data_IF_044481853710
#
_entry.id   IF_044481853710
#
_cell.length_a   1.000
_cell.length_b   1.000
_cell.length_c   1.000
_cell.angle_alpha   90.00
_cell.angle_beta   90.00
_cell.angle_gamma   90.00
#
_symmetry.space_group_name_H-M   'P 1'
#
loop_
_entity.id
_entity.type
_entity.pdbx_description
1 polymer ?
#
# COMPACT_ATOMS: atom_id res chain seq x y z
N UNK A 1 -36.14 12.92 -28.54
CA UNK A 1 -34.73 13.40 -28.99
C UNK A 1 -33.64 13.08 -28.15
N UNK A 2 -32.81 11.71 -28.15
CA UNK A 2 -32.06 11.74 -26.88
C UNK A 2 -31.09 12.53 -27.03
N UNK A 3 -30.68 13.64 -25.92
CA UNK A 3 -29.64 13.95 -26.02
C UNK A 3 -28.47 13.03 -25.79
N UNK A 4 -27.50 13.06 -26.67
CA UNK A 4 -26.01 12.86 -26.70
C UNK A 4 -25.35 13.17 -25.26
N UNK A 5 -25.66 12.46 -24.18
CA UNK A 5 -24.75 12.48 -22.94
C UNK A 5 -23.90 12.78 -23.91
N UNK A 6 -22.92 13.68 -23.92
CA UNK A 6 -21.30 14.12 -24.15
C UNK A 6 -20.60 13.36 -22.97
N UNK A 7 -19.81 12.38 -23.64
CA UNK A 7 -19.20 11.34 -22.70
C UNK A 7 -17.78 12.10 -22.16
N UNK A 8 -17.60 13.52 -22.45
CA UNK A 8 -16.84 14.06 -21.98
C UNK A 8 -17.00 14.81 -20.77
N UNK A 9 -17.80 15.07 -20.07
CA UNK A 9 -17.82 15.52 -18.40
C UNK A 9 -17.44 14.22 -17.63
N UNK A 10 -16.15 14.77 -16.59
CA UNK A 10 -16.02 13.60 -15.93
C UNK A 10 -16.97 13.21 -14.53
N UNK A 11 -16.84 12.12 -14.53
CA UNK A 11 -18.22 12.02 -13.56
C UNK A 11 -17.93 12.59 -12.05
N UNK A 12 -16.40 12.39 -11.93
CA UNK A 12 -15.86 13.61 -10.63
C UNK A 12 -16.84 14.84 -10.38
N UNK A 13 -17.50 15.05 -11.52
CA UNK A 13 -18.08 17.02 -11.47
C UNK A 13 -18.92 17.28 -11.01
N UNK A 14 -20.02 15.55 -10.64
CA UNK A 14 -21.40 15.79 -9.83
C UNK A 14 -20.85 15.09 -8.81
N UNK A 15 -21.55 16.61 -8.34
CA UNK A 15 -22.08 16.44 -6.73
C UNK A 15 -22.01 15.17 -6.07
N UNK A 16 -23.30 14.55 -6.76
CA UNK A 16 -23.82 13.18 -5.99
C UNK A 16 -23.25 12.02 -6.76
N UNK A 17 -22.64 12.18 -7.33
CA UNK A 17 -21.23 11.11 -7.46
C UNK A 17 -21.39 9.63 -6.47
N UNK A 18 -22.04 8.85 -6.84
CA UNK A 18 -22.36 7.62 -5.95
C UNK A 18 -23.21 7.67 -4.95
N UNK A 19 -23.79 8.38 -4.62
CA UNK A 19 -25.21 8.85 -4.02
C UNK A 19 -26.25 7.94 -4.27
N UNK A 20 -26.66 7.56 -5.17
CA UNK A 20 -27.60 6.41 -6.09
C UNK A 20 -28.72 7.87 -6.88
N UNK A 21 -29.50 6.91 -7.28
CA UNK A 21 -30.64 7.27 -8.32
C UNK A 21 -32.14 7.71 -7.50
N UNK A 22 -31.90 7.09 -6.53
CA UNK A 22 -33.33 7.62 -6.49
C UNK A 22 -33.78 8.76 -5.36
N UNK A 23 -35.01 9.44 -5.79
CA UNK A 23 -35.18 10.78 -5.64
C UNK A 23 -35.74 10.47 -4.21
N UNK A 24 -35.77 9.74 -3.34
CA UNK A 24 -36.53 9.55 -1.92
C UNK A 24 -35.44 9.44 -1.22
N UNK A 25 -34.09 9.10 -1.74
CA UNK A 25 -33.05 8.45 -0.58
C UNK A 25 -31.65 9.48 -0.71
N UNK A 26 -31.55 10.54 -2.31
CA UNK A 26 -30.60 11.16 -2.09
C UNK A 26 -30.19 12.21 -1.03
N UNK A 27 -31.57 12.99 -0.66
CA UNK A 27 -31.36 14.06 0.13
C UNK A 27 -30.75 13.25 1.83
N UNK A 28 -30.55 11.83 2.33
CA UNK A 28 -30.53 11.46 3.28
C UNK A 28 -28.63 11.03 2.33
N UNK A 29 -29.02 10.71 1.72
CA UNK A 29 -27.40 10.49 1.06
C UNK A 29 -26.60 11.61 1.39
N UNK A 30 -26.60 12.87 0.80
CA UNK A 30 -26.43 14.10 0.86
C UNK A 30 -25.73 14.14 2.06
N UNK A 31 -27.08 14.08 3.34
CA UNK A 31 -27.26 14.39 4.58
C UNK A 31 -25.61 13.80 5.35
N UNK A 32 -25.77 12.65 5.41
CA UNK A 32 -24.84 11.63 5.53
C UNK A 32 -23.28 11.84 4.99
N UNK A 33 -23.05 11.99 4.05
CA UNK A 33 -21.62 11.72 3.16
C UNK A 33 -20.95 13.23 3.72
N UNK A 34 -22.21 14.44 4.00
CA UNK A 34 -21.58 15.88 4.26
C UNK A 34 -21.32 15.47 5.55
N UNK A 35 -22.24 15.26 6.78
CA UNK A 35 -21.47 14.82 7.94
C UNK A 35 -20.68 14.19 8.04
N UNK A 36 -20.05 13.32 7.22
CA UNK A 36 -19.28 11.90 7.17
C UNK A 36 -17.95 12.97 6.63
N UNK A 37 -17.71 13.37 5.60
CA UNK A 37 -16.75 13.88 5.31
C UNK A 37 -16.30 14.71 5.98
N UNK A 38 -16.60 15.63 7.20
CA UNK A 38 -16.49 16.35 7.96
C UNK A 38 -15.24 16.40 8.52
N UNK A 39 -15.17 14.33 9.22
CA UNK A 39 -14.21 13.92 9.89
C UNK A 39 -12.92 13.76 9.12
N UNK A 40 -11.61 13.57 9.44
CA UNK A 40 -10.43 13.22 8.96
C UNK A 40 -9.82 11.73 9.03
N UNK A 41 -9.30 11.34 8.13
CA UNK A 41 -8.83 10.05 7.55
C UNK A 41 -7.92 9.03 8.67
N UNK A 42 -8.17 8.32 8.54
CA UNK A 42 -8.20 7.07 9.77
C UNK A 42 -7.56 6.29 8.57
N UNK A 43 -6.76 5.77 8.68
CA UNK A 43 -6.10 4.70 7.29
C UNK A 43 -5.35 3.26 8.47
N UNK A 44 -5.94 2.76 9.23
CA UNK A 44 -5.66 1.60 9.67
C UNK A 44 -4.19 0.75 9.30
N UNK A 45 -4.36 0.92 7.84
CA UNK A 45 -3.31 -0.11 7.16
C UNK A 45 -3.43 0.49 6.12
N UNK A 46 -2.00 -0.04 5.19
CA UNK A 46 -1.58 0.73 4.13
C UNK A 46 -0.16 0.20 4.17
N UNK A 47 0.24 0.58 2.69
CA UNK A 47 1.81 0.31 1.95
C UNK A 47 2.51 1.62 1.80
N UNK A 48 2.17 2.64 2.24
CA UNK A 48 2.99 4.18 1.56
C UNK A 48 4.13 4.02 2.30
N UNK A 49 5.26 4.23 1.75
CA UNK A 49 6.96 4.18 2.46
C UNK A 49 6.95 5.28 3.28
N UNK A 50 6.90 4.99 4.51
CA UNK A 50 7.29 5.95 5.32
C UNK A 50 8.49 6.94 5.13
N UNK A 51 9.24 6.51 4.63
CA UNK A 51 10.56 7.24 3.82
C UNK A 51 10.37 8.64 3.21
N UNK A 52 9.28 8.23 2.24
CA UNK A 52 8.60 9.41 1.42
C UNK A 52 8.34 10.48 2.12
N UNK A 53 7.66 10.05 3.52
CA UNK A 53 7.11 11.49 4.58
C UNK A 53 7.95 11.93 4.99
N UNK A 54 8.86 10.96 5.54
CA UNK A 54 10.15 11.94 6.26
C UNK A 54 11.15 12.52 5.48
N UNK A 55 11.47 12.07 3.97
CA UNK A 55 12.84 12.67 3.24
C UNK A 55 11.33 14.43 3.08
N UNK A 56 10.49 14.63 2.24
CA UNK A 56 9.31 15.13 2.45
C UNK A 56 10.37 16.33 1.39
N UNK A 57 10.13 15.46 0.50
CA UNK A 57 11.02 15.77 -1.37
C UNK A 57 9.81 15.95 -2.26
N UNK A 58 9.53 16.64 -3.19
CA UNK A 58 9.09 17.10 -4.67
C UNK A 58 8.70 15.59 -4.82
N UNK A 59 7.85 15.02 -5.34
CA UNK A 59 7.34 13.50 -6.18
C UNK A 59 8.27 14.33 -7.46
N UNK A 60 8.70 13.27 -8.19
CA UNK A 60 9.82 13.55 -9.19
C UNK A 60 9.06 13.43 -10.73
N UNK A 61 7.85 12.55 -11.19
CA UNK A 61 7.04 13.04 -11.97
C UNK A 61 5.46 12.13 -12.07
N UNK A 62 4.52 12.47 -13.02
CA UNK A 62 3.48 11.35 -13.15
C UNK A 62 2.95 10.25 -12.87
N UNK A 63 3.87 9.79 -13.62
CA UNK A 63 4.39 8.22 -14.23
C UNK A 63 4.37 7.68 -13.09
N UNK A 64 5.90 7.96 -12.11
CA UNK A 64 6.61 7.46 -11.32
C UNK A 64 5.40 7.75 -10.15
N UNK A 65 4.53 8.72 -9.59
CA UNK A 65 3.71 8.71 -9.25
C UNK A 65 2.47 8.09 -9.01
N UNK A 66 1.59 8.48 -9.75
CA UNK A 66 0.86 7.58 -10.63
C UNK A 66 0.36 6.35 -11.18
N UNK A 67 1.39 6.03 -12.09
CA UNK A 67 1.74 4.89 -12.94
C UNK A 67 2.43 3.73 -12.46
N UNK A 68 3.29 3.87 -12.35
CA UNK A 68 4.96 3.06 -11.75
C UNK A 68 4.22 2.03 -10.60
N UNK A 69 3.71 2.78 -9.90
CA UNK A 69 3.31 2.21 -8.32
C UNK A 69 2.49 1.42 -8.57
N UNK A 70 1.11 1.80 -9.13
CA UNK A 70 -0.09 1.25 -8.82
C UNK A 70 -0.26 0.38 -9.90
N UNK A 71 0.12 -1.27 -9.44
CA UNK A 71 -0.21 -2.64 -10.11
C UNK A 71 -1.48 -3.45 -10.56
N UNK A 72 -2.88 -2.27 -10.41
CA UNK A 72 -4.71 -1.75 -10.73
C UNK A 72 -3.97 -1.25 -12.18
N UNK A 73 -3.00 -0.27 -12.52
CA UNK A 73 -3.12 0.57 -13.65
C UNK A 73 -2.42 -0.50 -14.60
N UNK A 74 -0.83 -0.76 -14.10
CA UNK A 74 -0.13 -1.73 -14.79
C UNK A 74 -0.64 -3.23 -15.11
N UNK A 75 -1.57 -3.87 -14.40
CA UNK A 75 -1.84 -4.94 -14.94
C UNK A 75 -2.92 -5.08 -15.58
N UNK A 76 -3.70 -4.25 -15.73
CA UNK A 76 -5.08 -3.65 -16.90
C UNK A 76 -3.91 -3.22 -18.25
N UNK A 77 -3.07 -2.67 -18.10
CA UNK A 77 -2.29 -2.76 -19.16
C UNK A 77 -1.69 -3.22 -19.98
N UNK A 78 -1.14 -4.56 -18.94
CA UNK A 78 -0.58 -5.70 -19.17
C UNK A 78 -1.12 -6.36 -20.01
N UNK A 79 -2.90 -6.99 -19.69
CA UNK A 79 -3.68 -7.70 -19.79
C UNK A 79 -4.07 -7.03 -21.28
N UNK A 80 -4.03 -6.29 -21.92
CA UNK A 80 -4.36 -5.12 -23.27
C UNK A 80 -2.65 -5.54 -23.66
N UNK A 81 -1.58 -6.27 -23.70
CA UNK A 81 -0.39 -6.90 -24.69
C UNK A 81 0.82 -5.50 -24.44
N UNK A 82 0.90 -4.64 -23.62
CA UNK A 82 1.58 -4.05 -22.94
C UNK A 82 2.94 -4.36 -22.36
N UNK A 83 4.11 -4.17 -22.64
CA UNK A 83 5.31 -4.76 -22.22
C UNK A 83 5.00 -3.97 -20.91
N UNK A 84 5.00 -4.33 -19.62
CA UNK A 84 4.98 -4.15 -17.87
C UNK A 84 6.75 -3.30 -17.91
N UNK A 85 7.74 -3.92 -18.72
CA UNK A 85 9.23 -2.91 -18.83
C UNK A 85 9.39 -1.77 -18.95
N UNK A 86 8.06 -1.56 -19.74
CA UNK A 86 7.50 -0.01 -20.58
C UNK A 86 7.10 0.44 -19.04
N UNK A 87 6.37 0.17 -18.38
CA UNK A 87 5.32 0.66 -17.58
C UNK A 87 6.50 1.17 -16.06
N UNK A 88 7.33 0.60 -15.76
CA UNK A 88 7.56 0.38 -14.47
C UNK A 88 9.39 0.71 -14.46
N UNK A 89 10.27 1.62 -16.00
CA UNK A 89 10.94 1.38 -15.70
C UNK A 89 11.63 2.97 -15.65
N UNK A 90 12.64 3.18 -14.28
CA UNK A 90 13.20 3.92 -13.97
C UNK A 90 13.18 5.89 -14.92
N UNK A 91 14.07 4.80 -16.73
CA UNK A 91 14.19 6.17 -17.72
C UNK A 91 15.01 5.35 -18.13
N UNK A 92 14.87 5.94 -19.73
CA UNK A 92 15.42 5.60 -21.21
C UNK A 92 16.77 4.00 -21.34
N UNK A 93 16.28 3.49 -20.77
CA UNK A 93 17.18 1.78 -21.19
C UNK A 93 16.73 1.41 -22.57
N UNK A 94 15.25 1.75 -22.65
CA UNK A 94 14.54 1.45 -24.05
C UNK A 94 13.94 2.61 -25.15
N UNK A 95 14.69 3.67 -24.51
CA UNK A 95 14.49 4.87 -25.11
C UNK A 95 13.28 5.62 -25.23
N UNK A 96 12.18 5.21 -23.99
CA UNK A 96 10.91 5.85 -24.10
C UNK A 96 10.93 6.78 -22.84
N UNK A 97 9.96 8.03 -23.44
CA UNK A 97 10.22 9.17 -22.59
C UNK A 97 9.14 8.91 -21.15
N UNK A 98 8.57 9.50 -20.18
CA UNK A 98 7.74 9.52 -19.26
C UNK A 98 6.37 9.68 -19.64
N UNK A 99 6.35 10.55 -20.75
CA UNK A 99 5.55 11.36 -20.89
C UNK A 99 4.89 10.58 -22.47
N UNK A 100 5.57 9.68 -22.99
CA UNK A 100 4.71 8.32 -23.65
C UNK A 100 4.39 7.25 -22.96
N UNK A 101 4.55 6.93 -21.69
CA UNK A 101 3.97 5.60 -20.80
C UNK A 101 2.92 6.53 -20.11
N UNK A 102 2.90 7.60 -20.21
CA UNK A 102 1.49 8.54 -20.08
C UNK A 102 0.77 8.62 -21.04
N UNK A 103 0.97 8.69 -22.10
CA UNK A 103 0.17 8.73 -23.53
C UNK A 103 -0.29 7.29 -23.33
N UNK A 104 0.51 6.25 -22.78
CA UNK A 104 0.36 4.74 -23.35
C UNK A 104 -0.66 4.39 -22.50
N UNK A 105 -1.31 5.13 -21.14
CA UNK A 105 -2.23 4.73 -20.38
C UNK A 105 -3.23 5.60 -21.12
N UNK A 106 -3.01 7.16 -21.26
CA UNK A 106 -4.34 7.52 -22.13
C UNK A 106 -4.95 6.76 -23.39
N UNK A 107 -4.09 5.87 -23.85
CA UNK A 107 -4.35 5.87 -25.42
C UNK A 107 -5.45 4.26 -24.90
N UNK A 108 -4.84 3.65 -23.73
CA UNK A 108 -5.79 1.89 -23.34
C UNK A 108 -7.02 2.57 -22.42
N UNK A 109 -7.05 4.14 -22.64
CA UNK A 109 -8.04 4.51 -20.92
C UNK A 109 -9.22 4.21 -20.76
N UNK A 110 -10.03 3.78 -22.18
CA UNK A 110 -11.37 3.12 -22.30
C UNK A 110 -11.58 1.55 -21.40
N UNK A 111 -10.31 1.09 -21.51
CA UNK A 111 -9.96 -0.37 -20.71
C UNK A 111 -10.60 -0.24 -19.42
N UNK A 112 -10.49 0.72 -18.76
CA UNK A 112 -10.52 1.61 -17.54
C UNK A 112 -12.44 1.62 -17.30
N UNK A 113 -13.00 1.67 -17.95
CA UNK A 113 -14.41 2.12 -17.93
C UNK A 113 -14.99 1.12 -17.15
N UNK A 114 -16.00 1.38 -16.29
CA UNK A 114 -16.86 0.77 -15.06
C UNK A 114 -15.86 0.01 -14.09
N UNK A 115 -14.39 0.46 -13.69
CA UNK A 115 -13.40 -0.02 -12.77
C UNK A 115 -13.23 1.04 -11.73
N UNK A 116 -13.13 0.67 -10.64
CA UNK A 116 -12.83 0.97 -9.21
C UNK A 116 -11.50 2.42 -9.55
N UNK A 117 -10.32 2.05 -10.35
CA UNK A 117 -9.43 2.78 -10.94
C UNK A 117 -9.46 3.74 -11.87
N UNK A 118 -10.48 3.71 -12.36
CA UNK A 118 -11.36 5.20 -13.30
C UNK A 118 -11.89 5.95 -12.54
N UNK A 119 -12.50 5.58 -11.48
CA UNK A 119 -13.20 6.44 -10.73
C UNK A 119 -11.88 7.53 -9.73
N UNK A 120 -10.85 6.60 -9.31
CA UNK A 120 -9.79 7.02 -8.51
C UNK A 120 -9.27 8.07 -9.11
N UNK A 121 -8.93 8.10 -10.19
CA UNK A 121 -8.07 8.29 -11.18
C UNK A 121 -8.43 9.53 -11.54
N UNK A 122 -9.70 9.65 -11.93
CA UNK A 122 -10.86 11.12 -12.32
C UNK A 122 -11.04 11.68 -10.98
N UNK A 123 -11.32 10.88 -9.57
CA UNK A 123 -11.29 12.03 -8.61
C UNK A 123 -9.56 12.56 -8.23
N UNK A 124 -8.44 12.11 -8.85
CA UNK A 124 -7.06 12.46 -8.33
C UNK A 124 -7.29 13.56 -9.02
N UNK A 125 -7.77 13.29 -10.49
CA UNK A 125 -7.16 14.71 -11.37
C UNK A 125 -8.03 15.77 -11.02
N UNK A 126 -9.83 15.49 -10.83
CA UNK A 126 -10.30 16.73 -10.15
C UNK A 126 -10.52 17.12 -9.28
N UNK A 127 -10.24 16.60 -7.82
CA UNK A 127 -10.28 16.73 -6.49
C UNK A 127 -9.14 17.50 -6.05
N UNK A 128 -7.71 16.80 -6.47
CA UNK A 128 -6.56 17.21 -6.02
C UNK A 128 -5.51 18.00 -6.44
N UNK A 129 -5.34 17.78 -8.18
CA UNK A 129 -5.12 18.67 -9.08
C UNK A 129 -5.80 19.76 -9.96
N UNK A 130 -6.73 19.42 -9.45
CA UNK A 130 -7.95 20.86 -10.40
C UNK A 130 -8.05 20.91 -11.56
N UNK A 131 -7.92 19.64 -12.61
CA UNK A 131 -7.94 19.15 -13.70
C UNK A 131 -9.21 19.07 -14.34
N UNK A 132 -10.12 19.93 -14.87
CA UNK A 132 -11.53 19.96 -15.41
C UNK A 132 -11.06 19.27 -16.87
N UNK A 133 -10.36 18.71 -17.61
CA UNK A 133 -9.90 18.35 -18.76
C UNK A 133 -10.03 16.50 -18.82
N UNK A 134 -11.14 16.13 -19.75
CA UNK A 134 -11.40 14.75 -19.70
C UNK A 134 -9.94 14.14 -19.98
N UNK A 135 -9.45 13.09 -19.07
CA UNK A 135 -8.38 12.09 -19.18
C UNK A 135 -8.64 11.51 -21.08
N UNK A 136 -7.96 11.73 -22.08
CA UNK A 136 -8.43 11.39 -23.49
C UNK A 136 -6.70 10.79 -23.93
N UNK A 137 -6.79 10.54 -25.36
CA UNK A 137 -5.07 10.45 -25.77
C UNK A 137 -4.94 12.07 -26.63
N UNK A 138 -5.87 12.81 -26.57
CA UNK A 138 -5.67 14.29 -27.36
C UNK A 138 -5.39 14.98 -25.90
N UNK A 139 -5.63 15.26 -24.89
CA UNK A 139 -5.35 15.56 -23.53
C UNK A 139 -4.24 15.09 -22.86
N UNK A 140 -3.68 14.08 -22.78
CA UNK A 140 -2.71 13.12 -22.20
C UNK A 140 -1.65 14.48 -21.67
N UNK A 141 -0.68 14.67 -22.63
CA UNK A 141 0.64 15.31 -22.91
C UNK A 141 -0.05 16.99 -21.92
N UNK A 142 -1.46 17.34 -21.78
CA UNK A 142 -1.55 18.72 -21.18
C UNK A 142 -1.72 18.39 -19.62
N UNK A 143 -2.60 17.83 -19.72
CA UNK A 143 -2.78 16.74 -17.83
C UNK A 143 -1.59 16.62 -17.66
N UNK A 144 -0.34 15.63 -17.98
CA UNK A 144 1.04 15.47 -17.55
C UNK A 144 1.54 16.39 -17.56
N UNK A 145 1.51 17.48 -18.35
CA UNK A 145 2.33 18.74 -17.82
C UNK A 145 1.74 19.64 -16.54
N UNK A 146 0.25 19.90 -16.61
CA UNK A 146 -0.54 20.34 -15.54
C UNK A 146 -0.38 19.59 -14.30
N UNK A 147 0.06 18.11 -14.20
CA UNK A 147 0.44 17.41 -13.03
C UNK A 147 1.59 17.87 -12.49
N UNK A 148 3.03 17.73 -13.54
CA UNK A 148 4.15 17.94 -13.53
C UNK A 148 5.00 19.12 -12.59
N UNK A 149 3.93 20.58 -13.16
CA UNK A 149 4.15 22.01 -12.63
C UNK A 149 3.61 21.87 -11.88
N UNK A 150 2.83 21.19 -11.09
CA UNK A 150 2.19 20.82 -9.96
C UNK A 150 3.07 20.43 -8.51
N UNK A 151 3.36 19.01 -8.99
CA UNK A 151 4.57 18.79 -7.99
C UNK A 151 5.64 19.67 -7.64
N UNK A 152 5.93 20.33 -8.14
CA UNK A 152 6.98 21.31 -8.35
C UNK A 152 6.54 21.88 -7.33
N UNK A 153 5.48 22.22 -6.65
CA UNK A 153 4.96 23.52 -6.17
C UNK A 153 4.97 22.68 -4.33
N UNK A 154 5.17 23.75 -3.35
CA UNK A 154 5.71 23.56 -2.26
C UNK A 154 4.31 22.61 -1.20
N UNK A 155 3.03 23.10 -1.81
CA UNK A 155 1.82 22.59 -1.21
C UNK A 155 1.32 20.66 -1.56
N UNK A 156 2.39 20.43 -3.13
CA UNK A 156 2.34 18.88 -3.11
C UNK A 156 3.49 18.29 -2.45
N UNK A 157 4.03 18.75 -1.59
CA UNK A 157 5.19 17.80 -0.72
C UNK A 157 4.61 16.61 0.49
N UNK A 158 4.97 15.89 0.22
CA UNK A 158 4.10 14.69 1.06
C UNK A 158 3.62 15.11 2.22
N UNK A 159 4.02 16.11 3.02
CA UNK A 159 3.75 16.12 4.81
C UNK A 159 2.77 16.90 4.53
N UNK A 160 2.87 18.29 3.29
CA UNK A 160 1.80 19.31 3.11
C UNK A 160 0.38 18.52 2.09
N UNK A 161 0.50 17.59 1.66
CA UNK A 161 -0.29 16.85 1.26
C UNK A 161 -0.84 16.01 2.38
N UNK A 162 -0.01 14.93 3.18
CA UNK A 162 -0.66 14.57 4.30
C UNK A 162 -1.88 15.30 4.97
N UNK A 163 -1.71 16.87 5.48
CA UNK A 163 -2.08 17.78 6.11
C UNK A 163 -3.49 18.31 5.20
N UNK A 164 -3.61 18.28 4.05
CA UNK A 164 -4.22 18.83 3.30
C UNK A 164 -5.29 17.64 3.29
N UNK A 165 -4.88 16.34 3.28
CA UNK A 165 -5.71 15.22 2.90
C UNK A 165 -6.90 15.16 4.40
N UNK A 166 -6.25 15.78 5.37
CA UNK A 166 -7.01 15.58 7.18
C UNK A 166 -6.68 14.21 7.06
N UNK A 167 -5.56 13.67 7.44
CA UNK A 167 -5.19 12.23 7.67
C UNK A 167 -4.78 12.38 9.35
N UNK A 168 -5.32 11.84 10.05
CA UNK A 168 -5.21 11.92 11.66
C UNK A 168 -4.31 10.73 11.94
N UNK A 169 -4.07 9.41 10.98
CA UNK A 169 -3.60 8.62 11.33
C UNK A 169 -3.58 7.57 10.32
N UNK A 170 -2.01 7.72 9.59
CA UNK A 170 -1.98 6.23 8.71
C UNK A 170 -1.09 5.33 9.19
N UNK A 171 -1.22 3.95 8.73
CA UNK A 171 -0.19 3.16 9.02
C UNK A 171 0.45 2.71 7.84
N UNK A 172 1.85 2.10 8.20
CA UNK A 172 2.71 1.61 7.27
C UNK A 172 2.47 -0.11 7.55
N UNK A 173 3.08 -0.75 6.42
CA UNK A 173 3.18 -2.47 7.08
C UNK A 173 4.78 -1.86 6.57
N UNK A 174 5.25 -3.13 7.68
CA UNK A 174 6.46 -3.22 7.53
C UNK A 174 7.20 -4.28 8.17
N UNK A 175 8.31 -5.00 7.58
CA UNK A 175 8.50 -6.20 7.59
C UNK A 175 9.47 -6.78 9.04
N UNK A 176 9.37 -7.81 10.07
CA UNK A 176 10.09 -8.23 11.39
C UNK A 176 11.04 -7.38 11.22
N UNK A 177 12.34 -7.38 10.60
CA UNK A 177 13.64 -6.76 11.00
C UNK A 177 14.11 -5.31 10.36
N UNK A 178 12.55 -4.76 10.15
CA UNK A 178 13.08 -3.04 9.33
C UNK A 178 13.20 -2.70 10.48
N UNK A 179 13.90 -0.80 10.28
CA UNK A 179 14.91 -0.56 11.38
C UNK A 179 13.81 0.20 11.67
N UNK A 180 12.79 0.93 11.29
CA UNK A 180 11.62 1.38 11.74
C UNK A 180 12.00 3.13 12.12
N UNK A 181 13.37 3.67 11.42
CA UNK A 181 13.66 4.90 11.69
C UNK A 181 13.06 5.72 11.11
N UNK A 182 12.27 5.67 10.04
CA UNK A 182 11.67 6.72 9.39
C UNK A 182 10.54 7.19 10.50
N UNK A 183 9.80 5.89 10.93
CA UNK A 183 8.56 6.29 11.85
C UNK A 183 9.55 6.47 13.34
N UNK A 184 10.47 6.52 13.56
CA UNK A 184 11.55 7.46 15.12
C UNK A 184 11.67 9.30 14.38
N UNK A 185 12.04 9.05 13.21
CA UNK A 185 12.64 10.21 12.57
C UNK A 185 11.04 11.12 12.71
N UNK A 186 9.70 10.83 12.27
CA UNK A 186 8.60 11.26 12.23
C UNK A 186 8.23 11.42 13.64
N UNK A 187 8.49 11.41 14.44
CA UNK A 187 7.83 11.22 15.49
C UNK A 187 8.03 12.63 16.11
N UNK A 188 9.18 13.12 15.81
CA UNK A 188 9.47 14.68 16.33
C UNK A 188 9.11 15.84 15.07
N UNK A 189 8.52 15.19 13.84
CA UNK A 189 8.19 16.19 12.89
C UNK A 189 6.63 16.73 13.09
N UNK A 190 6.12 18.32 13.14
CA UNK A 190 5.08 18.48 13.52
C UNK A 190 3.91 18.24 12.04
N UNK A 191 3.87 16.93 12.03
CA UNK A 191 3.01 16.45 11.21
C UNK A 191 1.45 17.19 12.19
N UNK A 192 0.38 17.15 11.18
CA UNK A 192 -0.97 16.76 11.85
C UNK A 192 -1.50 15.75 12.10
N UNK A 193 -1.31 14.85 11.98
CA UNK A 193 -0.97 13.59 12.41
C UNK A 193 -0.54 12.44 12.44
N UNK A 194 -0.52 11.52 13.09
CA UNK A 194 0.36 10.25 12.93
C UNK A 194 0.99 9.22 11.77
N UNK A 195 2.17 8.85 11.81
CA UNK A 195 2.62 7.63 10.89
C UNK A 195 3.17 6.42 11.86
N UNK A 196 2.31 5.78 11.99
CA UNK A 196 2.20 4.41 12.68
C UNK A 196 2.93 3.37 11.71
N UNK A 197 3.67 2.26 12.56
CA UNK A 197 4.51 0.95 11.70
C UNK A 197 2.82 -0.20 12.23
N UNK A 198 2.31 -1.20 11.25
CA UNK A 198 2.31 -2.93 11.37
C UNK A 198 3.06 -3.37 11.23
N UNK A 199 3.10 -4.60 12.46
CA UNK A 199 4.02 -5.44 12.27
C UNK A 199 3.97 -6.68 11.24
N UNK A 200 4.37 -7.11 10.34
CA UNK A 200 3.82 -7.60 9.42
C UNK A 200 5.11 -8.73 9.03
N UNK A 201 4.99 -10.02 10.05
CA UNK A 201 6.02 -11.17 9.96
C UNK A 201 6.45 -12.30 9.13
N UNK A 202 5.98 -11.64 7.92
CA UNK A 202 5.91 -12.96 6.34
C UNK A 202 6.89 -13.90 6.16
N UNK A 203 7.97 -12.86 6.57
CA UNK A 203 9.17 -13.43 6.01
C UNK A 203 9.99 -14.23 6.95
N UNK A 204 9.48 -14.43 8.27
CA UNK A 204 9.53 -15.24 8.65
C UNK A 204 8.55 -16.16 9.42
N UNK A 205 7.82 -16.46 9.22
CA UNK A 205 6.66 -16.93 9.23
C UNK A 205 6.04 -17.51 8.38
N UNK A 206 7.14 -17.79 6.78
CA UNK A 206 6.87 -18.77 5.81
C UNK A 206 8.02 -19.20 5.32
N UNK A 207 8.11 -20.30 5.82
CA UNK A 207 9.46 -20.99 4.89
C UNK A 207 9.76 -21.59 3.85
N UNK A 208 8.40 -21.07 2.95
CA UNK A 208 8.60 -21.55 1.47
C UNK A 208 9.05 -20.31 0.57
N UNK A 209 9.51 -18.88 1.38
CA UNK A 209 9.97 -17.91 0.90
C UNK A 209 11.56 -18.01 0.48
N UNK A 210 12.61 -17.70 -0.55
CA UNK A 210 13.61 -18.17 -0.86
C UNK A 210 14.12 -17.14 -0.08
N UNK A 211 13.75 -16.45 1.18
CA UNK A 211 14.43 -15.27 1.67
C UNK A 211 14.80 -15.66 2.91
N UNK A 212 13.62 -16.70 3.75
CA UNK A 212 13.14 -16.86 4.42
C UNK A 212 14.50 -17.27 5.52
N UNK A 213 15.65 -17.79 5.35
CA UNK A 213 16.84 -17.98 6.05
C UNK A 213 17.71 -16.74 6.68
N UNK A 214 17.15 -15.89 5.51
CA UNK A 214 18.36 -14.59 5.74
C UNK A 214 17.46 -13.85 6.47
N UNK A 215 15.75 -13.76 6.29
CA UNK A 215 15.71 -13.13 7.57
C UNK A 215 15.47 -13.39 8.80
N UNK A 216 15.61 -14.95 8.98
CA UNK A 216 15.90 -15.51 10.21
C UNK A 216 17.47 -14.82 10.56
N UNK A 217 18.21 -14.76 10.19
CA UNK A 217 19.76 -14.33 10.63
C UNK A 217 19.28 -12.46 10.21
N UNK A 218 18.61 -12.07 10.15
CA UNK A 218 18.52 -10.17 9.88
C UNK A 218 17.73 -10.31 11.39
N UNK A 219 16.86 -11.02 12.12
CA UNK A 219 16.47 -10.92 13.24
C UNK A 219 17.15 -11.48 14.49
N UNK A 220 17.92 -12.38 13.89
CA UNK A 220 18.84 -12.57 14.83
C UNK A 220 19.91 -11.75 15.61
N UNK A 221 20.64 -10.99 14.48
CA UNK A 221 20.96 -9.72 14.32
C UNK A 221 20.49 -8.47 15.16
N UNK A 222 19.16 -8.69 14.88
CA UNK A 222 18.65 -7.62 15.40
C UNK A 222 17.83 -7.60 17.18
N UNK A 223 17.72 -8.88 17.33
CA UNK A 223 17.52 -9.00 18.54
C UNK A 223 18.63 -9.36 19.45
N UNK A 224 20.19 -9.56 18.77
CA UNK A 224 20.87 -9.64 19.70
C UNK A 224 21.01 -11.73 20.19
N UNK A 225 20.60 -12.83 19.39
CA UNK A 225 19.79 -13.12 19.75
C UNK A 225 19.98 -14.92 18.71
N UNK A 226 20.75 -15.97 19.23
CA UNK A 226 21.26 -17.01 18.03
C UNK A 226 19.85 -17.65 18.30
N UNK A 227 18.35 -17.85 17.27
CA UNK A 227 17.55 -18.85 16.92
C UNK A 227 17.72 -20.23 16.27
N UNK A 228 18.43 -20.90 17.33
CA UNK A 228 18.67 -22.32 17.16
C UNK A 228 17.35 -23.04 17.14
N UNK A 229 16.49 -22.96 17.94
CA UNK A 229 15.08 -23.62 18.42
C UNK A 229 13.50 -22.81 18.12
N UNK A 230 12.82 -23.09 18.44
CA UNK A 230 11.41 -22.67 18.04
C UNK A 230 11.34 -21.76 19.23
N UNK A 231 11.53 -22.10 20.69
CA UNK A 231 11.54 -21.52 21.57
C UNK A 231 12.33 -19.72 21.76
N UNK A 232 13.41 -20.11 20.91
CA UNK A 232 14.31 -18.51 19.81
C UNK A 232 14.02 -17.57 19.47
N UNK A 233 13.11 -18.04 18.37
CA UNK A 233 12.39 -17.56 17.43
C UNK A 233 10.95 -16.79 17.87
N UNK A 234 10.67 -17.66 18.96
CA UNK A 234 9.65 -17.03 19.79
C UNK A 234 10.13 -15.64 20.79
N UNK A 235 11.09 -15.73 20.95
CA UNK A 235 11.51 -14.74 21.79
C UNK A 235 11.84 -13.85 21.20
N UNK A 236 12.96 -14.12 19.96
CA UNK A 236 13.22 -12.77 19.21
C UNK A 236 11.96 -11.86 18.12
N UNK A 237 11.05 -12.66 18.07
CA UNK A 237 9.44 -12.35 17.61
C UNK A 237 9.01 -11.01 18.57
N UNK A 238 8.80 -12.37 20.25
CA UNK A 238 7.97 -10.82 21.50
C UNK A 238 9.14 -9.49 21.02
N UNK A 239 10.43 -9.85 20.92
CA UNK A 239 11.39 -8.54 21.03
C UNK A 239 10.63 -7.84 19.74
N UNK A 240 11.47 -8.24 18.63
CA UNK A 240 10.53 -7.45 17.24
C UNK A 240 9.33 -6.77 17.78
N UNK A 241 8.14 -7.39 18.18
CA UNK A 241 6.93 -6.74 18.61
C UNK A 241 6.98 -5.69 19.65
N UNK A 242 8.05 -5.89 20.66
CA UNK A 242 8.06 -5.17 21.55
C UNK A 242 8.18 -3.48 21.13
N UNK A 243 9.67 -3.55 19.89
CA UNK A 243 10.14 -2.31 19.23
C UNK A 243 9.03 -1.79 18.21
N UNK A 244 8.29 -2.38 17.70
CA UNK A 244 6.85 -1.92 16.89
C UNK A 244 6.17 -1.26 17.56
N UNK A 245 5.65 -1.67 18.38
CA UNK A 245 5.09 -1.23 20.12
C UNK A 245 5.54 0.07 20.83
N UNK A 246 6.80 0.14 20.67
CA UNK A 246 7.78 1.04 21.10
C UNK A 246 7.35 2.55 20.17
N UNK A 247 7.31 2.30 19.02
CA UNK A 247 7.30 2.95 17.63
C UNK A 247 5.56 3.12 17.11
N UNK A 248 4.53 2.99 18.23
CA UNK A 248 3.24 3.12 18.44
C UNK A 248 2.38 2.39 17.17
N UNK A 249 2.94 0.84 17.24
CA UNK A 249 1.94 0.01 16.44
C UNK A 249 0.92 -0.50 16.87
N UNK A 250 -0.34 -0.77 16.31
CA UNK A 250 -1.57 -1.10 16.95
C UNK A 250 -2.08 -2.40 16.51
N UNK A 251 -1.26 -3.16 15.50
CA UNK A 251 -1.65 -4.09 14.52
C UNK A 251 -0.69 -4.55 14.53
N UNK A 252 -1.05 -6.02 13.58
CA UNK A 252 -0.20 -7.39 13.27
C UNK A 252 -0.91 -7.50 11.50
N UNK A 253 -0.37 -7.71 10.73
CA UNK A 253 -0.66 -8.28 9.46
C UNK A 253 -0.05 -9.80 9.14
N UNK A 254 -0.50 -9.90 8.52
CA UNK A 254 -0.53 -11.34 7.83
C UNK A 254 -1.08 -11.93 6.45
N UNK A 255 -0.31 -12.02 5.50
CA UNK A 255 -0.56 -12.70 4.38
C UNK A 255 0.33 -13.75 3.86
N UNK A 256 -0.77 -14.59 4.46
CA UNK A 256 -0.36 -15.78 4.33
C UNK A 256 -1.42 -16.57 3.26
N UNK A 257 -0.92 -17.58 2.60
CA UNK A 257 -1.68 -18.45 1.36
C UNK A 257 -3.12 -18.59 1.59
N UNK A 258 -2.96 -19.38 3.41
CA UNK A 258 -4.69 -19.28 3.54
C UNK A 258 -4.72 -19.54 4.83
N UNK A 259 -6.10 -19.51 5.30
CA UNK A 259 -6.32 -19.12 6.76
C UNK A 259 -6.06 -20.33 7.90
N UNK A 260 -5.34 -21.70 7.41
CA UNK A 260 -5.35 -22.67 8.13
C UNK A 260 -4.57 -22.65 9.62
N UNK A 261 -5.08 -22.70 10.20
CA UNK A 261 -4.16 -22.43 11.74
C UNK A 261 -4.50 -23.92 12.74
N UNK A 262 -3.21 -23.66 13.50
CA UNK A 262 -3.02 -25.38 14.05
C UNK A 262 -2.35 -25.07 15.32
N UNK A 263 -2.44 -25.47 16.34
CA UNK A 263 -2.03 -25.78 17.85
C UNK A 263 -1.59 -26.81 17.96
N UNK A 264 -0.45 -26.78 18.19
CA UNK A 264 1.05 -28.18 18.03
C UNK A 264 1.41 -28.12 19.57
N UNK A 265 1.71 -29.34 20.26
CA UNK A 265 2.65 -29.25 21.32
C UNK A 265 4.06 -28.57 21.05
N UNK A 266 4.95 -28.05 21.88
CA UNK A 266 5.82 -27.65 22.44
C UNK A 266 6.85 -28.40 21.20
N UNK A 267 7.08 -29.78 21.62
CA UNK A 267 7.90 -30.62 20.88
C UNK A 267 7.83 -30.35 19.64
N UNK A 268 6.47 -31.06 19.11
CA UNK A 268 6.01 -30.43 17.77
C UNK A 268 6.12 -29.58 16.63
N UNK A 269 6.41 -28.03 17.27
CA UNK A 269 6.98 -27.38 17.51
C UNK A 269 8.44 -26.61 16.69
N UNK A 270 9.14 -27.22 18.03
CA UNK A 270 10.50 -27.76 17.68
C UNK A 270 10.80 -28.42 16.32
N UNK A 271 10.16 -29.54 16.54
CA UNK A 271 10.20 -30.81 15.33
C UNK A 271 9.96 -29.68 14.10
N UNK A 272 9.28 -29.24 13.42
CA UNK A 272 8.92 -28.56 12.75
C UNK A 272 9.79 -27.60 11.86
N UNK A 273 9.82 -26.65 13.27
CA UNK A 273 11.28 -25.82 12.83
C UNK A 273 11.98 -25.77 12.60
N UNK A 274 12.84 -27.18 13.31
CA UNK A 274 14.53 -28.04 12.48
C UNK A 274 14.02 -28.27 11.30
N UNK A 275 12.91 -29.37 11.02
CA UNK A 275 12.71 -29.50 9.88
C UNK A 275 13.03 -28.18 8.45
N UNK A 276 11.90 -27.54 8.85
CA UNK A 276 12.04 -26.30 7.72
C UNK A 276 13.51 -25.40 7.79
N UNK A 277 14.48 -24.65 8.96
CA UNK A 277 15.79 -25.13 9.08
C UNK A 277 16.50 -25.70 8.25
N UNK A 278 16.25 -27.27 7.78
CA UNK A 278 17.07 -28.38 7.59
C UNK A 278 16.84 -27.79 5.89
N UNK A 279 16.09 -27.22 5.48
CA UNK A 279 15.52 -27.20 4.29
C UNK A 279 14.49 -28.14 4.26
N UNK A 280 13.98 -29.08 4.96
CA UNK A 280 12.83 -30.18 4.75
C UNK A 280 11.79 -29.99 4.51
N UNK A 281 11.43 -28.79 3.18
CA UNK A 281 10.06 -28.30 3.51
C UNK A 281 9.39 -28.56 1.84
N UNK A 282 8.21 -29.44 2.39
CA UNK A 282 7.41 -29.86 1.74
C UNK A 282 5.97 -28.92 1.63
N UNK A 283 5.16 -28.71 0.55
CA UNK A 283 3.77 -28.14 0.64
C UNK A 283 2.96 -28.01 2.35
N UNK A 284 2.90 -29.03 2.83
CA UNK A 284 2.43 -29.67 4.12
C UNK A 284 2.75 -29.00 5.36
N UNK A 285 4.55 -29.58 4.95
CA UNK A 285 5.18 -29.05 6.40
C UNK A 285 5.27 -27.11 6.49
N UNK A 286 4.92 -26.60 4.91
CA UNK A 286 5.02 -25.05 4.88
C UNK A 286 3.84 -24.17 5.76
N UNK A 287 2.71 -25.49 4.84
CA UNK A 287 1.35 -24.93 5.59
C UNK A 287 1.41 -25.12 6.90
N UNK A 288 1.68 -26.24 7.88
CA UNK A 288 1.68 -26.21 9.17
C UNK A 288 2.54 -25.67 10.03
N UNK A 289 3.82 -25.00 9.40
CA UNK A 289 4.35 -24.00 9.85
C UNK A 289 3.73 -22.92 9.87
N UNK A 290 3.18 -22.19 8.73
CA UNK A 290 2.45 -21.22 8.53
C UNK A 290 1.21 -21.12 9.51
N UNK A 291 0.23 -22.28 9.61
CA UNK A 291 -0.76 -22.46 10.58
C UNK A 291 -0.42 -22.33 11.98
N UNK A 292 0.95 -22.77 12.69
CA UNK A 292 1.43 -22.36 13.61
C UNK A 292 1.44 -21.08 13.84
N UNK A 293 2.25 -20.86 13.19
CA UNK A 293 2.98 -19.03 13.23
C UNK A 293 1.72 -17.98 13.49
N UNK A 294 0.91 -18.42 13.07
CA UNK A 294 -0.70 -17.33 12.84
C UNK A 294 -1.01 -17.86 14.48
N UNK A 295 -1.19 -18.71 15.57
CA UNK A 295 -1.56 -19.31 16.57
C UNK A 295 -1.00 -18.97 17.51
N UNK A 296 0.57 -18.53 17.15
CA UNK A 296 1.76 -18.08 17.74
C UNK A 296 1.58 -16.29 18.04
N UNK A 297 1.17 -15.89 16.84
CA UNK A 297 0.90 -14.25 16.74
C UNK A 297 -0.33 -14.09 17.77
N UNK A 298 -1.13 -14.79 17.37
CA UNK A 298 -2.59 -14.60 18.42
C UNK A 298 -2.27 -14.67 19.80
N UNK A 299 -1.38 -15.89 20.45
CA UNK A 299 -1.10 -16.03 21.36
C UNK A 299 -0.24 -14.88 22.12
N UNK A 300 0.60 -14.13 21.60
CA UNK A 300 1.83 -12.71 21.99
C UNK A 300 0.61 -11.64 22.11
N UNK A 301 -0.21 -11.63 20.84
CA UNK A 301 -1.11 -10.56 21.18
C UNK A 301 -2.22 -10.48 22.32
N UNK A 302 -2.09 -10.95 23.09
CA UNK A 302 -3.45 -11.95 24.42
C UNK A 302 -3.02 -11.31 25.54
N UNK A 303 -1.42 -11.93 25.35
CA UNK A 303 -0.43 -11.20 26.61
C UNK A 303 -0.10 -9.52 26.63
#
# INVERSE_FOLDING_TARGET
MSKSTDISEMAAKNPDRYLGCSDNALPLARELFHQMSAFPILSPHGHVNPELLAANQPFADPVTLLVTPDHYITRMLVSLGVDYHKLVSPSDSNGASKEQNWQLLADHWIAFAGTPSRIWFEEILSEIFHIALAFTPKNASRIYQQIATQLEHPDFLPQQLFSRFRIESLATTDSTSDSLEHHRAMASTPLAGRVIPTFRPDDVSDPSRKDWLAALARLETLANLSISTFADLRRALRFARDRFIENGAKATDHGMPSAFTVDLSESEKERIFSECKRGDINAITAETFRGVMLMEHAQMSAD
#
